data_IF_178028788651
#
_entry.id   IF_178028788651
#
_cell.length_a   1.000
_cell.length_b   1.000
_cell.length_c   1.000
_cell.angle_alpha   90.00
_cell.angle_beta   90.00
_cell.angle_gamma   90.00
#
_symmetry.space_group_name_H-M   'P 1'
#
loop_
_entity.id
_entity.type
_entity.pdbx_description
1 polymer ?
#
# COMPACT_ATOMS: atom_id res chain seq x y z
N UNK A 1 -5.82 4.57 11.65
CA UNK A 1 -5.85 4.94 12.56
C UNK A 1 -4.52 5.47 12.72
N UNK A 2 -4.03 7.31 13.54
CA UNK A 2 -3.19 7.34 13.54
C UNK A 2 -2.17 7.84 14.89
N UNK A 3 -1.09 7.33 14.92
CA UNK A 3 -0.86 7.49 16.46
C UNK A 3 0.46 8.06 16.23
N UNK A 4 0.62 9.63 17.30
CA UNK A 4 1.96 10.65 17.67
C UNK A 4 1.90 10.01 18.68
N UNK A 5 3.26 9.02 18.67
CA UNK A 5 4.00 8.68 19.98
C UNK A 5 4.38 9.91 20.17
N UNK A 6 5.36 10.38 20.01
CA UNK A 6 6.21 11.18 20.28
C UNK A 6 6.31 12.53 19.07
N UNK A 7 6.92 13.70 19.25
CA UNK A 7 7.50 14.40 18.25
C UNK A 7 8.38 14.15 17.18
N UNK A 8 9.03 13.04 16.75
CA UNK A 8 9.65 12.38 16.38
C UNK A 8 9.19 11.04 15.80
N UNK A 9 8.20 10.82 16.11
CA UNK A 9 7.56 8.92 15.85
C UNK A 9 6.25 9.42 15.30
N UNK A 10 5.68 8.80 14.20
CA UNK A 10 4.45 8.61 13.60
C UNK A 10 4.28 7.70 13.04
N UNK A 11 3.08 7.20 13.80
CA UNK A 11 2.71 5.47 13.22
C UNK A 11 1.29 6.18 12.68
N UNK A 12 1.09 5.26 11.57
CA UNK A 12 -0.57 5.37 10.61
C UNK A 12 -1.24 4.05 10.08
N UNK A 13 -1.96 3.74 9.99
CA UNK A 13 -2.33 2.31 9.68
C UNK A 13 -3.45 2.09 9.39
N UNK A 14 -4.47 1.15 8.16
CA UNK A 14 -5.61 0.86 8.47
C UNK A 14 -5.80 -0.67 8.23
N UNK A 15 -6.96 -1.16 8.53
CA UNK A 15 -7.10 -2.73 8.33
C UNK A 15 -8.22 -2.78 8.25
N UNK A 16 -8.66 -3.30 7.19
CA UNK A 16 -10.03 -3.38 6.37
C UNK A 16 -10.64 -5.06 6.69
N UNK A 17 -11.52 -5.15 7.23
CA UNK A 17 -12.17 -6.80 6.92
C UNK A 17 -13.22 -6.39 6.16
N UNK A 18 -13.55 -7.00 4.83
CA UNK A 18 -14.94 -6.91 4.12
C UNK A 18 -15.33 -8.17 3.56
N UNK A 19 -16.86 -8.97 3.89
CA UNK A 19 -17.15 -9.96 3.17
C UNK A 19 -18.20 -9.14 2.54
N UNK A 20 -18.17 -9.34 1.08
CA UNK A 20 -19.63 -8.74 0.49
C UNK A 20 -20.08 -10.20 -0.90
N UNK A 21 -20.92 -10.37 -0.24
CA UNK A 21 -22.06 -11.92 -1.04
C UNK A 21 -22.86 -11.59 -1.93
N UNK A 22 -23.08 -12.26 -3.09
CA UNK A 22 -24.20 -12.03 -3.84
C UNK A 22 -25.53 -12.28 -3.31
N UNK A 23 -26.25 -11.61 -2.75
CA UNK A 23 -27.66 -12.19 -2.40
C UNK A 23 -28.64 -12.19 -3.53
N UNK A 24 -28.56 -12.39 -4.65
CA UNK A 24 -29.35 -12.08 -5.80
C UNK A 24 -29.85 -13.37 -6.08
N UNK A 25 -30.97 -13.81 -5.78
CA UNK A 25 -31.63 -15.28 -5.95
C UNK A 25 -32.07 -16.11 -7.27
N UNK A 26 -32.45 -15.22 -7.75
CA UNK A 26 -32.59 -14.85 -9.53
C UNK A 26 -31.87 -13.90 -10.73
N UNK A 27 -31.80 -14.81 -11.59
CA UNK A 27 -31.48 -13.69 -12.58
C UNK A 27 -32.32 -12.37 -12.98
N UNK A 28 -31.98 -11.83 -13.20
CA UNK A 28 -32.92 -10.65 -13.78
C UNK A 28 -33.92 -10.59 -14.93
N UNK A 29 -34.80 -10.42 -14.60
CA UNK A 29 -35.70 -10.66 -15.60
C UNK A 29 -36.13 -12.45 -16.17
N UNK A 30 -35.88 -13.03 -15.36
CA UNK A 30 -36.40 -14.87 -15.30
C UNK A 30 -35.86 -15.30 -13.91
N UNK A 31 -36.49 -16.24 -13.96
CA UNK A 31 -37.17 -17.42 -12.60
C UNK A 31 -35.91 -18.70 -12.46
N UNK A 32 -34.89 -18.16 -13.93
CA UNK A 32 -33.76 -19.38 -13.11
C UNK A 32 -32.99 -18.86 -11.69
N UNK A 33 -32.35 -20.12 -11.49
CA UNK A 33 -31.85 -19.54 -10.14
C UNK A 33 -30.50 -19.38 -10.31
N UNK A 34 -30.01 -17.88 -9.74
CA UNK A 34 -28.25 -17.47 -10.11
C UNK A 34 -27.09 -18.34 -9.46
N UNK A 35 -26.17 -19.08 -10.35
CA UNK A 35 -25.19 -20.15 -9.99
C UNK A 35 -23.94 -18.87 -9.03
N UNK A 36 -24.34 -17.52 -8.98
CA UNK A 36 -23.28 -16.69 -7.93
C UNK A 36 -24.02 -16.81 -6.43
N UNK A 37 -25.07 -16.74 -6.65
CA UNK A 37 -25.71 -16.65 -4.96
C UNK A 37 -25.43 -17.02 -3.99
N UNK A 38 -25.20 -16.21 -2.62
CA UNK A 38 -24.30 -16.79 -1.83
C UNK A 38 -22.41 -16.47 -1.95
N UNK A 39 -22.04 -16.21 -3.44
CA UNK A 39 -21.01 -15.99 -3.61
C UNK A 39 -20.01 -14.79 -3.76
N UNK A 40 -18.85 -14.84 -3.12
CA UNK A 40 -18.42 -13.72 -2.73
C UNK A 40 -18.03 -12.38 -3.86
N UNK A 41 -18.31 -11.24 -4.24
CA UNK A 41 -18.27 -10.49 -4.87
C UNK A 41 -16.64 -10.57 -5.41
N UNK A 42 -16.20 -10.64 -7.01
CA UNK A 42 -15.20 -10.94 -7.40
C UNK A 42 -14.67 -9.26 -7.27
N UNK A 43 -12.95 -9.45 -7.55
CA UNK A 43 -12.34 -7.89 -7.49
C UNK A 43 -12.18 -7.07 -6.15
N UNK A 44 -13.04 -7.86 -4.94
CA UNK A 44 -12.72 -7.12 -3.40
C UNK A 44 -11.80 -7.91 -2.75
N UNK A 45 -10.80 -7.49 -2.80
CA UNK A 45 -9.99 -8.08 -1.43
C UNK A 45 -10.38 -8.46 0.17
N UNK A 46 -10.78 -9.48 0.60
CA UNK A 46 -11.81 -9.39 1.95
C UNK A 46 -10.74 -8.94 3.20
N UNK A 47 -9.31 -8.87 3.12
CA UNK A 47 -8.58 -8.52 3.79
C UNK A 47 -7.53 -7.80 3.12
N UNK A 48 -7.40 -6.79 3.32
CA UNK A 48 -6.31 -5.82 2.98
C UNK A 48 -5.62 -5.08 4.44
N UNK A 49 -4.47 -4.68 4.57
CA UNK A 49 -4.12 -3.63 5.64
C UNK A 49 -2.94 -2.90 5.22
N UNK A 50 -2.59 -1.64 5.18
CA UNK A 50 -1.26 -0.56 4.84
C UNK A 50 -0.91 -0.12 6.80
N UNK A 51 0.02 -0.03 6.53
CA UNK A 51 0.66 0.54 7.45
C UNK A 51 2.16 1.41 7.36
N UNK A 52 2.00 2.68 8.17
CA UNK A 52 3.34 3.98 8.00
C UNK A 52 3.84 4.03 9.27
N UNK A 53 5.43 3.91 9.11
CA UNK A 53 6.18 4.47 10.03
C UNK A 53 7.10 5.41 9.73
N UNK A 54 6.93 6.43 10.43
CA UNK A 54 7.65 7.87 10.08
C UNK A 54 8.34 8.12 11.06
N UNK A 55 9.75 8.43 11.29
CA UNK A 55 11.02 9.05 12.27
C UNK A 55 11.09 10.43 11.54
N UNK A 56 10.98 11.37 12.03
CA UNK A 56 10.92 12.62 11.87
C UNK A 56 12.25 13.14 13.01
N UNK A 57 13.50 13.78 12.66
CA UNK A 57 14.27 14.39 13.98
C UNK A 57 14.82 15.27 13.31
N UNK A 58 15.00 16.24 13.85
CA UNK A 58 15.48 17.87 13.44
C UNK A 58 17.17 17.43 14.42
N UNK A 59 17.84 18.20 13.32
CA UNK A 59 19.93 18.23 14.09
C UNK A 59 19.94 16.84 14.64
N UNK A 60 20.15 15.46 13.94
CA UNK A 60 20.28 14.33 14.45
C UNK A 60 21.83 14.18 14.96
N UNK A 61 22.65 15.26 14.16
CA UNK A 61 24.53 15.11 14.22
C UNK A 61 24.82 16.38 14.79
N UNK A 62 23.74 16.87 15.76
CA UNK A 62 24.54 18.14 16.53
C UNK A 62 24.72 19.46 16.35
N UNK A 63 24.30 19.45 14.61
CA UNK A 63 24.39 20.88 13.90
C UNK A 63 23.03 21.49 14.41
N UNK A 64 22.84 22.99 13.26
CA UNK A 64 21.39 23.70 13.12
C UNK A 64 21.33 23.69 11.71
N UNK A 65 19.59 23.15 11.67
CA UNK A 65 19.08 23.32 10.18
C UNK A 65 19.21 21.93 9.39
N UNK A 66 19.43 20.82 9.92
CA UNK A 66 19.39 19.39 9.27
C UNK A 66 17.93 18.84 9.61
N UNK A 67 17.36 18.09 8.57
CA UNK A 67 16.25 17.44 9.08
C UNK A 67 16.45 16.31 8.38
N UNK A 68 16.34 15.35 9.45
CA UNK A 68 16.54 13.94 9.25
C UNK A 68 14.86 13.23 9.08
N UNK A 69 14.11 12.35 7.81
CA UNK A 69 13.09 11.65 7.66
C UNK A 69 13.46 10.48 7.78
N UNK A 70 12.76 9.16 8.12
CA UNK A 70 13.04 7.75 7.60
C UNK A 70 11.66 7.49 7.76
N UNK A 71 10.92 6.80 6.92
CA UNK A 71 9.83 6.58 6.91
C UNK A 71 9.95 4.88 5.80
N UNK A 72 8.84 4.00 6.52
CA UNK A 72 8.89 2.62 6.18
C UNK A 72 7.17 2.44 5.88
N UNK A 73 6.63 2.29 4.77
CA UNK A 73 5.40 1.72 4.50
C UNK A 73 5.72 0.51 3.83
N UNK A 74 4.46 -0.45 4.96
CA UNK A 74 3.82 -1.95 4.37
C UNK A 74 2.46 -1.68 3.73
N UNK A 75 2.21 -2.51 2.77
CA UNK A 75 1.00 -3.04 2.60
C UNK A 75 0.62 -4.23 2.29
N UNK A 76 -0.66 -4.84 2.89
CA UNK A 76 -0.81 -6.35 2.60
C UNK A 76 -2.43 -6.31 2.03
N UNK A 77 -2.11 -7.03 0.77
CA UNK A 77 -3.74 -7.37 -0.05
C UNK A 77 -3.63 -8.95 -0.13
N UNK A 78 -4.78 -9.44 0.35
CA UNK A 78 -4.82 -10.92 0.79
C UNK A 78 -5.37 -11.05 -0.91
N UNK A 79 -5.50 -12.50 -1.05
CA UNK A 79 -5.95 -13.08 -2.44
C UNK A 79 -7.19 -13.08 -2.84
N UNK A 80 -7.48 -12.48 -3.66
CA UNK A 80 -8.76 -11.98 -4.20
C UNK A 80 -9.03 -12.93 -5.86
N UNK A 81 -10.36 -12.93 -6.35
CA UNK A 81 -10.62 -13.86 -7.29
C UNK A 81 -11.02 -12.61 -8.11
N UNK A 82 -11.20 -12.59 -9.71
CA UNK A 82 -11.38 -12.05 -10.75
C UNK A 82 -12.94 -12.18 -11.50
N UNK A 83 -12.98 -12.96 -11.15
CA UNK A 83 -14.57 -14.08 -11.20
C UNK A 83 -15.63 -14.81 -9.74
N UNK A 84 -16.40 -14.63 -10.02
CA UNK A 84 -17.31 -15.49 -9.45
C UNK A 84 -16.49 -16.95 -9.25
N UNK A 85 -16.59 -17.29 -7.91
CA UNK A 85 -15.95 -19.01 -7.75
C UNK A 85 -17.26 -19.87 -7.87
N UNK A 86 -17.60 -20.51 -9.28
CA UNK A 86 -18.49 -20.59 -10.24
C UNK A 86 -17.97 -22.50 -10.07
N UNK A 87 -16.54 -22.31 -9.76
CA UNK A 87 -15.97 -23.84 -10.08
C UNK A 87 -14.79 -24.03 -9.04
N UNK A 88 -14.44 -25.51 -8.39
CA UNK A 88 -12.90 -25.60 -7.65
C UNK A 88 -11.22 -25.28 -8.63
N UNK A 89 -11.82 -25.79 -9.90
CA UNK A 89 -10.12 -25.60 -10.68
C UNK A 89 -10.42 -23.96 -11.58
N UNK A 90 -10.62 -22.93 -10.61
CA UNK A 90 -11.20 -21.92 -11.48
C UNK A 90 -9.61 -21.17 -10.85
N UNK A 91 -8.38 -21.05 -12.13
CA UNK A 91 -6.98 -20.36 -12.04
C UNK A 91 -7.59 -18.51 -12.38
N UNK A 92 -8.35 -18.15 -12.28
CA UNK A 92 -8.66 -16.83 -11.92
C UNK A 92 -7.90 -15.84 -10.41
N UNK A 93 -7.20 -16.24 -9.91
CA UNK A 93 -6.66 -15.63 -8.50
C UNK A 93 -5.92 -14.67 -8.43
N UNK A 94 -5.95 -13.67 -8.13
CA UNK A 94 -4.84 -12.89 -7.61
C UNK A 94 -4.27 -13.42 -6.32
N UNK A 95 -3.12 -13.52 -6.52
CA UNK A 95 -2.04 -14.19 -5.33
C UNK A 95 -2.18 -13.01 -4.48
N UNK A 96 -2.29 -13.48 -2.95
CA UNK A 96 -1.53 -12.09 -2.06
C UNK A 96 -0.52 -11.39 -2.21
N UNK A 97 -1.00 -9.87 -2.10
CA UNK A 97 0.80 -8.96 -2.29
C UNK A 97 1.16 -8.72 -0.77
N UNK A 98 2.75 -8.90 -0.62
CA UNK A 98 3.24 -7.75 0.23
C UNK A 98 4.01 -7.42 0.03
N UNK A 99 3.73 -5.62 0.54
CA UNK A 99 4.82 -4.96 -0.24
C UNK A 99 5.70 -4.27 0.95
N UNK A 100 6.56 -3.82 0.37
CA UNK A 100 7.24 -2.23 1.69
C UNK A 100 8.38 -1.82 0.90
N UNK A 101 7.77 -0.70 1.43
CA UNK A 101 8.76 0.10 0.52
C UNK A 101 9.67 1.51 1.84
N UNK A 102 10.93 1.63 1.20
CA UNK A 102 11.68 2.24 2.52
C UNK A 102 12.01 3.27 2.02
N UNK A 103 11.92 4.20 2.68
CA UNK A 103 12.40 5.78 2.15
C UNK A 103 13.46 6.45 3.17
N UNK A 104 14.37 7.28 2.50
CA UNK A 104 15.00 8.56 3.71
C UNK A 104 14.66 9.63 3.27
N UNK A 105 14.51 10.63 3.90
CA UNK A 105 14.58 11.96 3.40
C UNK A 105 16.26 12.28 4.24
N UNK A 106 16.57 13.55 3.58
CA UNK A 106 17.47 14.35 4.71
C UNK A 106 17.90 15.18 3.75
N UNK A 107 17.59 16.42 4.48
CA UNK A 107 17.81 18.12 4.30
C UNK A 107 18.90 19.20 5.25
N UNK A 108 19.41 19.88 4.58
CA UNK A 108 20.33 20.82 5.69
C UNK A 108 20.03 22.12 4.88
N UNK A 109 20.49 23.08 5.84
CA UNK A 109 20.17 24.41 5.43
C UNK A 109 18.71 24.93 6.03
N UNK A 110 18.36 24.54 6.93
CA UNK A 110 16.80 24.55 7.32
C UNK A 110 15.89 24.45 5.87
N UNK A 111 16.14 23.23 5.21
CA UNK A 111 15.41 22.40 4.06
C UNK A 111 15.78 23.23 2.89
N UNK A 112 16.26 23.61 2.55
CA UNK A 112 17.13 24.43 1.72
C UNK A 112 16.71 23.48 0.04
N UNK A 113 18.37 22.87 0.95
CA UNK A 113 18.58 21.43 -0.22
C UNK A 113 18.23 19.99 0.55
N UNK A 114 17.18 19.56 -0.11
CA UNK A 114 16.38 18.30 0.22
C UNK A 114 17.37 16.55 -0.65
N UNK A 115 17.45 15.61 0.36
CA UNK A 115 18.01 14.34 -0.82
C UNK A 115 16.47 13.56 -0.36
N UNK A 116 16.24 12.74 -1.04
CA UNK A 116 15.54 11.69 -0.55
C UNK A 116 15.40 10.64 -1.53
N UNK A 117 15.92 9.48 -0.97
CA UNK A 117 15.71 7.88 -1.53
C UNK A 117 14.62 7.30 -1.22
N UNK A 118 14.13 6.41 -1.91
CA UNK A 118 12.95 5.24 -1.67
C UNK A 118 13.32 4.35 -2.42
N UNK A 119 13.31 3.34 -1.60
CA UNK A 119 13.27 1.44 -2.32
C UNK A 119 11.95 1.07 -2.70
N UNK A 120 10.81 0.87 -3.36
CA UNK A 120 9.94 0.64 -3.43
C UNK A 120 9.98 -1.04 -3.93
N UNK A 121 9.24 -1.73 -2.81
CA UNK A 121 9.28 -3.39 -2.83
C UNK A 121 10.56 -3.84 -2.58
N UNK A 122 10.87 -3.86 -1.61
CA UNK A 122 12.09 -3.88 -1.16
C UNK A 122 12.15 -5.69 -1.04
N UNK A 123 10.99 -6.48 -0.92
CA UNK A 123 11.75 -7.73 -0.81
C UNK A 123 10.98 -8.61 -2.20
N UNK A 124 11.16 -7.56 -3.11
CA UNK A 124 11.09 -7.60 -4.43
C UNK A 124 9.71 -8.97 -4.82
N UNK A 125 8.82 -8.79 -4.01
CA UNK A 125 7.54 -9.54 -4.64
C UNK A 125 6.49 -9.38 -5.74
N UNK A 126 6.14 -10.27 -6.10
CA UNK A 126 5.16 -10.41 -7.41
C UNK A 126 4.10 -9.66 -6.96
N UNK A 127 4.15 -8.23 -7.93
CA UNK A 127 2.88 -8.12 -7.73
C UNK A 127 2.11 -7.72 -9.41
N UNK A 128 0.87 -7.99 -8.81
CA UNK A 128 -0.36 -8.00 -10.26
C UNK A 128 -0.85 -6.94 -10.63
N UNK A 129 -1.31 -6.53 -11.42
CA UNK A 129 -2.73 -5.46 -11.44
C UNK A 129 -3.86 -6.22 -11.83
N UNK A 130 -5.01 -5.81 -11.50
CA UNK A 130 -6.35 -6.17 -11.51
C UNK A 130 -6.82 -7.27 -12.90
N UNK A 131 -5.77 -6.60 -13.74
CA UNK A 131 -5.90 -7.25 -15.14
C UNK A 131 -4.98 -8.50 -15.10
N UNK A 132 -4.05 -8.76 -13.98
CA UNK A 132 -2.91 -9.89 -13.94
C UNK A 132 -1.69 -9.13 -14.98
N UNK A 133 -1.69 -7.77 -15.22
CA UNK A 133 -0.52 -7.68 -15.98
C UNK A 133 0.80 -7.47 -14.67
N UNK A 134 1.72 -8.00 -14.70
CA UNK A 134 2.74 -7.91 -13.97
C UNK A 134 3.21 -6.09 -13.63
N UNK A 135 3.32 -5.81 -12.28
CA UNK A 135 3.49 -4.61 -11.84
C UNK A 135 5.33 -4.47 -11.69
N UNK A 136 5.95 -3.69 -11.71
CA UNK A 136 7.44 -2.81 -11.47
C UNK A 136 7.67 -3.77 -10.09
N UNK A 137 8.97 -4.50 -9.89
CA UNK A 137 8.96 -5.29 -8.67
C UNK A 137 10.11 -4.58 -7.86
N UNK A 138 11.33 -4.71 -7.73
CA UNK A 138 12.15 -3.31 -6.47
C UNK A 138 12.41 -2.82 -7.48
N UNK A 139 12.12 -1.28 -6.99
CA UNK A 139 12.12 0.03 -7.63
C UNK A 139 13.07 1.21 -7.01
N UNK A 140 14.11 1.58 -7.28
CA UNK A 140 14.92 2.72 -6.33
C UNK A 140 14.76 3.93 -7.40
N UNK A 141 13.81 5.14 -6.38
CA UNK A 141 13.59 6.14 -6.73
C UNK A 141 14.86 7.47 -5.76
N UNK A 142 15.05 8.09 -6.40
CA UNK A 142 16.24 9.54 -5.97
C UNK A 142 15.23 10.76 -6.48
N UNK A 143 15.25 11.66 -5.08
CA UNK A 143 14.37 12.60 -5.24
C UNK A 143 15.35 14.23 -5.14
N UNK A 144 15.54 14.75 -5.82
CA UNK A 144 16.46 16.06 -5.20
C UNK A 144 15.43 17.40 -5.30
N UNK A 145 15.75 18.19 -4.41
CA UNK A 145 14.81 19.28 -4.02
C UNK A 145 15.53 20.51 -3.58
N UNK A 146 15.52 21.33 -4.59
CA UNK A 146 16.28 22.58 -4.11
C UNK A 146 14.98 23.78 -3.94
N UNK A 147 15.41 24.32 -2.82
CA UNK A 147 14.41 25.47 -2.45
C UNK A 147 15.00 27.18 -2.47
N UNK A 148 14.66 27.91 -3.11
CA UNK A 148 15.26 29.32 -3.45
C UNK A 148 15.26 30.41 -2.30
N UNK A 149 13.80 29.95 -1.58
CA UNK A 149 13.02 31.09 -0.77
C UNK A 149 14.11 31.34 0.90
N UNK A 150 14.33 32.78 0.76
CA UNK A 150 14.67 33.41 2.11
C UNK A 150 13.61 33.76 3.18
N UNK A 151 13.34 32.48 4.11
CA UNK A 151 12.94 33.45 4.97
C UNK A 151 13.72 33.42 5.66
#
# INVERSE_FOLDING_TARGET
MKWDINAQWYLSGNITWQKSVNKTKYIAGTNAPDASFNLQIPHIPILYANWMVDYRKENLFGGRGQYNRFYYEGSFTDQYYYGYKLSLHQNYEIPATFIHTLGAEYAILNRRWSVAVECNNVLDSKQLTNFNYPLPGRTFQIKLRWTSLKF
#
